data_IF_632598169410
#
_entry.id   IF_632598169410
#
_cell.length_a   1.000
_cell.length_b   1.000
_cell.length_c   1.000
_cell.angle_alpha   90.00
_cell.angle_beta   90.00
_cell.angle_gamma   90.00
#
_symmetry.space_group_name_H-M   'P 1'
#
loop_
_entity.id
_entity.type
_entity.pdbx_description
1 polymer ?
#
# COMPACT_ATOMS: atom_id res chain seq x y z
N UNK A 1 6.54 31.63 -16.81
CA UNK A 1 7.94 30.83 -17.07
C UNK A 1 8.27 30.54 -15.43
N UNK A 2 8.53 31.39 -14.30
CA UNK A 2 8.57 30.91 -12.93
C UNK A 2 8.04 30.31 -12.32
N UNK A 3 6.34 30.29 -12.92
CA UNK A 3 5.35 29.55 -11.82
C UNK A 3 5.40 28.19 -12.27
N UNK A 4 5.88 28.03 -13.64
CA UNK A 4 6.48 26.52 -13.97
C UNK A 4 7.51 25.70 -13.41
N UNK A 5 8.57 26.59 -13.79
CA UNK A 5 9.72 26.31 -12.85
C UNK A 5 9.16 26.14 -10.78
N UNK A 6 8.92 26.46 -10.67
CA UNK A 6 7.96 26.56 -8.87
C UNK A 6 7.20 25.53 -8.77
N UNK A 7 6.66 25.15 -9.72
CA UNK A 7 5.87 23.96 -10.18
C UNK A 7 7.18 22.62 -10.21
N UNK A 8 7.98 22.29 -10.88
CA UNK A 8 8.43 21.08 -10.74
C UNK A 8 9.56 21.06 -9.93
N UNK A 9 9.75 22.31 -9.25
CA UNK A 9 10.95 22.18 -8.07
C UNK A 9 9.69 21.80 -6.91
N UNK A 10 8.19 21.91 -6.90
CA UNK A 10 7.13 21.50 -5.96
C UNK A 10 7.40 19.91 -6.00
N UNK A 11 6.86 19.87 -7.27
CA UNK A 11 6.65 18.09 -7.53
C UNK A 11 7.96 17.69 -7.04
N UNK A 12 9.16 18.00 -7.25
CA UNK A 12 9.87 17.01 -6.66
C UNK A 12 10.48 17.07 -5.62
N UNK A 13 9.85 18.19 -4.48
CA UNK A 13 9.90 17.70 -3.68
C UNK A 13 8.51 17.08 -2.92
N UNK A 14 7.88 16.40 -3.66
CA UNK A 14 6.91 15.77 -3.33
C UNK A 14 5.51 16.58 -2.69
N UNK A 15 5.76 18.19 -2.78
CA UNK A 15 4.74 18.91 -2.31
C UNK A 15 3.78 18.97 -3.41
N UNK A 16 3.13 18.08 -3.72
CA UNK A 16 1.85 17.93 -5.11
C UNK A 16 0.58 19.26 -4.88
N UNK A 17 0.14 19.27 -3.66
CA UNK A 17 -0.87 20.16 -3.62
C UNK A 17 -0.55 21.50 -3.73
N UNK A 18 0.60 22.57 -3.61
CA UNK A 18 0.95 23.52 -3.76
C UNK A 18 1.64 23.66 -4.78
N UNK A 19 2.03 22.34 -5.80
CA UNK A 19 2.30 22.35 -7.26
C UNK A 19 1.14 22.24 -7.83
N UNK A 20 -0.11 21.91 -8.12
CA UNK A 20 -1.08 21.53 -8.23
C UNK A 20 -1.86 23.38 -8.06
N UNK A 21 -1.42 23.90 -7.03
CA UNK A 21 -2.12 25.34 -6.91
C UNK A 21 -1.21 26.59 -7.88
N UNK A 22 0.05 26.56 -8.03
CA UNK A 22 0.87 27.19 -8.94
C UNK A 22 1.37 26.84 -10.37
N UNK A 23 0.37 26.24 -10.80
CA UNK A 23 0.27 26.20 -12.20
C UNK A 23 -0.99 26.41 -13.12
N UNK A 24 -0.75 27.14 -14.09
CA UNK A 24 -1.05 28.36 -14.77
C UNK A 24 -1.65 28.01 -15.97
N UNK A 25 -0.65 26.91 -16.68
CA UNK A 25 -0.66 26.66 -18.22
C UNK A 25 -1.37 25.36 -18.24
N UNK A 26 -2.28 25.21 -19.45
CA UNK A 26 -3.04 23.84 -20.00
C UNK A 26 -2.35 22.95 -20.97
N UNK A 27 -1.06 23.18 -20.74
CA UNK A 27 -0.49 22.49 -21.75
C UNK A 27 -0.31 21.43 -21.71
N UNK A 28 -0.08 20.48 -23.00
CA UNK A 28 -0.15 18.76 -23.17
C UNK A 28 0.98 18.44 -22.18
N UNK A 29 2.01 19.06 -21.44
CA UNK A 29 3.22 18.96 -21.09
C UNK A 29 2.97 18.77 -19.43
N UNK A 30 2.38 19.98 -19.24
CA UNK A 30 1.85 19.87 -17.84
C UNK A 30 0.40 18.90 -17.29
N UNK A 31 -0.24 18.59 -18.17
CA UNK A 31 -1.29 17.61 -18.05
C UNK A 31 -0.63 16.37 -17.39
N UNK A 32 0.26 15.84 -18.26
CA UNK A 32 1.03 14.36 -17.19
C UNK A 32 1.54 14.54 -15.62
N UNK A 33 2.27 15.39 -15.57
CA UNK A 33 2.29 15.66 -14.79
C UNK A 33 1.44 16.34 -13.64
N UNK A 34 0.44 16.36 -13.65
CA UNK A 34 -0.85 17.24 -13.15
C UNK A 34 -1.65 16.03 -12.46
N UNK A 35 -1.89 15.09 -13.87
CA UNK A 35 -2.55 13.86 -13.46
C UNK A 35 -2.02 13.15 -12.56
N UNK A 36 -0.28 12.73 -12.74
CA UNK A 36 0.07 12.01 -11.49
C UNK A 36 0.36 13.10 -9.97
N UNK A 37 0.47 13.79 -9.98
CA UNK A 37 0.21 15.02 -8.94
C UNK A 37 -1.25 14.69 -8.52
N UNK A 38 -2.36 14.23 -9.09
CA UNK A 38 -3.83 14.28 -8.60
C UNK A 38 -3.78 12.85 -8.26
N UNK A 39 -3.11 11.97 -8.50
CA UNK A 39 -2.96 10.50 -8.57
C UNK A 39 -2.16 10.37 -6.99
N UNK A 40 -1.36 10.79 -7.06
CA UNK A 40 -0.70 10.65 -5.71
C UNK A 40 -1.31 11.66 -4.22
N UNK A 41 -2.05 12.48 -4.28
CA UNK A 41 -3.20 12.81 -3.96
C UNK A 41 -4.08 11.87 -3.83
N UNK A 42 -4.72 11.18 -4.47
CA UNK A 42 -5.14 10.18 -4.15
C UNK A 42 -7.12 11.19 -4.73
N UNK A 43 -6.90 11.67 -5.50
CA UNK A 43 -7.79 12.52 -6.46
C UNK A 43 -8.20 12.07 -7.20
N UNK A 44 -9.00 10.57 -7.13
CA UNK A 44 -9.52 9.80 -7.95
C UNK A 44 -10.46 10.27 -8.85
N UNK A 45 -11.79 10.83 -7.58
CA UNK A 45 -13.00 11.82 -8.55
C UNK A 45 -12.32 12.67 -9.26
N UNK A 46 -11.49 13.73 -9.11
CA UNK A 46 -10.99 14.47 -10.43
C UNK A 46 -10.59 13.67 -11.45
N UNK A 47 -9.43 12.55 -11.38
CA UNK A 47 -8.89 11.77 -12.71
C UNK A 47 -10.29 11.28 -13.62
N UNK A 48 -10.94 10.46 -12.46
CA UNK A 48 -12.10 9.69 -13.13
C UNK A 48 -12.95 10.71 -14.23
N UNK A 49 -13.04 11.86 -13.95
CA UNK A 49 -14.21 12.64 -14.65
C UNK A 49 -12.76 13.45 -15.99
N UNK A 50 -11.30 13.01 -15.94
CA UNK A 50 -10.89 13.55 -17.81
C UNK A 50 -11.29 12.60 -18.34
N UNK A 51 -11.71 13.61 -19.91
CA UNK A 51 -12.14 12.95 -20.99
C UNK A 51 -10.92 12.80 -21.96
N UNK A 52 -9.34 13.46 -21.09
CA UNK A 52 -8.65 13.67 -22.12
C UNK A 52 -7.69 12.25 -22.00
N UNK A 53 -7.50 11.47 -23.04
CA UNK A 53 -6.19 10.53 -23.29
C UNK A 53 -5.29 10.89 -23.36
N UNK A 54 -4.30 10.74 -21.82
CA UNK A 54 -3.00 11.04 -21.80
C UNK A 54 -2.03 10.05 -22.66
N UNK A 55 -0.80 10.75 -23.33
CA UNK A 55 0.20 9.94 -24.01
C UNK A 55 1.00 8.70 -22.79
N UNK A 56 1.49 9.25 -21.86
CA UNK A 56 2.10 8.53 -21.08
C UNK A 56 1.29 7.22 -20.53
N UNK A 57 1.58 6.14 -19.87
CA UNK A 57 1.42 5.03 -19.59
C UNK A 57 0.73 5.57 -18.27
N UNK A 58 1.96 5.83 -17.67
CA UNK A 58 1.36 5.86 -15.88
C UNK A 58 0.54 7.46 -15.68
N UNK A 59 0.50 7.75 -16.64
CA UNK A 59 -1.25 8.86 -16.98
C UNK A 59 -2.57 7.65 -17.03
N UNK A 60 -2.22 7.33 -18.25
CA UNK A 60 -3.41 6.65 -18.04
C UNK A 60 -3.86 5.51 -17.22
N UNK A 61 -2.63 4.79 -16.81
CA UNK A 61 -3.00 3.61 -15.71
C UNK A 61 -3.29 4.60 -13.83
N UNK A 62 -2.95 5.87 -14.15
CA UNK A 62 -3.84 6.42 -12.96
C UNK A 62 -5.35 6.94 -13.37
N UNK A 63 -5.53 7.29 -14.13
CA UNK A 63 -6.88 7.14 -14.77
C UNK A 63 -7.94 6.41 -14.66
N UNK A 64 -7.40 4.97 -15.03
CA UNK A 64 -7.99 3.97 -15.26
C UNK A 64 -7.97 3.41 -13.25
N UNK A 65 -7.04 3.21 -13.11
CA UNK A 65 -7.03 3.09 -11.25
C UNK A 65 -8.13 3.98 -11.06
N UNK A 66 -8.24 5.45 -10.97
CA UNK A 66 -9.07 5.89 -10.19
C UNK A 66 -10.38 5.50 -10.91
N UNK A 67 -11.32 5.59 -11.73
CA UNK A 67 -11.96 4.64 -12.42
C UNK A 67 -12.75 3.11 -11.30
N UNK A 68 -11.65 2.42 -11.20
CA UNK A 68 -11.68 1.49 -10.46
C UNK A 68 -12.03 1.56 -8.90
N UNK A 69 -10.89 2.51 -8.39
CA UNK A 69 -11.74 3.16 -6.81
C UNK A 69 -12.53 3.93 -6.96
N UNK A 70 -13.64 4.50 -7.91
CA UNK A 70 -14.57 5.31 -7.66
C UNK A 70 -15.82 4.58 -7.74
N UNK A 71 -15.47 2.98 -8.01
CA UNK A 71 -16.71 2.02 -8.07
C UNK A 71 -17.38 1.63 -8.88
N UNK A 72 -16.60 2.27 -10.36
CA UNK A 72 -16.96 1.56 -11.78
C UNK A 72 -16.89 0.36 -11.63
N UNK A 73 -17.70 -1.23 -11.19
CA UNK A 73 -17.29 -2.53 -10.72
C UNK A 73 -17.57 -3.13 -12.14
N UNK A 74 -18.24 -2.37 -12.82
CA UNK A 74 -19.28 -2.86 -14.19
C UNK A 74 -17.84 -3.36 -15.32
N UNK A 75 -17.02 -2.34 -15.33
CA UNK A 75 -15.81 -2.40 -16.33
C UNK A 75 -14.55 -3.24 -15.78
N UNK A 76 -14.42 -3.65 -14.82
CA UNK A 76 -13.65 -4.12 -13.95
C UNK A 76 -12.61 -5.48 -15.15
N UNK A 77 -13.61 -6.21 -15.30
CA UNK A 77 -12.92 -7.67 -15.94
C UNK A 77 -11.87 -7.60 -17.47
N UNK A 78 -12.47 -6.47 -18.16
CA UNK A 78 -13.00 -6.31 -19.51
C UNK A 78 -11.19 -4.98 -18.96
N UNK A 79 -11.37 -3.98 -18.61
CA UNK A 79 -10.29 -3.37 -18.41
C UNK A 79 -9.39 -3.72 -18.06
N UNK A 80 -8.91 -4.94 -16.60
CA UNK A 80 -7.96 -5.22 -16.40
C UNK A 80 -7.41 -5.63 -17.43
N UNK A 81 -8.12 -7.06 -18.37
CA UNK A 81 -7.66 -7.58 -19.44
C UNK A 81 -6.92 -6.97 -20.32
N UNK A 82 -7.34 -5.28 -20.76
CA UNK A 82 -6.22 -4.52 -21.48
C UNK A 82 -5.32 -4.00 -21.05
N UNK A 83 -4.93 -4.19 -19.38
CA UNK A 83 -3.92 -3.80 -18.87
C UNK A 83 -2.57 -4.51 -19.22
N UNK A 84 -3.03 -5.76 -18.73
CA UNK A 84 -2.25 -7.33 -19.10
C UNK A 84 -1.16 -7.47 -19.97
N UNK A 85 -2.42 -6.95 -21.25
CA UNK A 85 -1.57 -6.83 -22.94
C UNK A 85 -0.85 -5.69 -22.62
N UNK A 86 -1.48 -4.36 -22.38
CA UNK A 86 -0.84 -3.19 -22.72
C UNK A 86 0.31 -3.15 -21.99
N UNK A 87 0.64 -3.75 -20.64
CA UNK A 87 1.87 -3.86 -19.85
C UNK A 87 2.99 -4.77 -20.25
N UNK A 88 3.83 -5.00 -20.85
CA UNK A 88 5.11 -6.22 -21.19
C UNK A 88 6.03 -6.16 -20.27
N UNK A 89 6.56 -4.91 -19.48
CA UNK A 89 7.91 -4.49 -18.91
C UNK A 89 7.62 -5.11 -17.39
N UNK A 90 8.16 -6.04 -17.12
CA UNK A 90 8.33 -6.67 -15.46
C UNK A 90 8.10 -5.39 -14.29
N UNK A 91 8.72 -3.95 -14.50
CA UNK A 91 8.54 -3.03 -13.75
C UNK A 91 7.10 -2.32 -13.82
N UNK A 92 6.76 -2.30 -15.06
CA UNK A 92 5.29 -2.30 -15.30
C UNK A 92 4.10 -2.94 -14.66
N UNK A 93 4.50 -4.09 -14.74
CA UNK A 93 3.45 -5.30 -14.51
C UNK A 93 3.43 -5.09 -12.54
N UNK A 94 4.58 -5.20 -12.34
CA UNK A 94 4.65 -4.92 -10.72
C UNK A 94 4.20 -3.69 -10.24
N UNK A 95 4.37 -2.20 -10.83
CA UNK A 95 3.17 -1.07 -10.27
C UNK A 95 2.06 -1.28 -10.32
N UNK A 96 1.72 -2.06 -11.85
CA UNK A 96 0.13 -2.26 -11.72
C UNK A 96 -0.55 -3.21 -10.79
N UNK A 97 0.21 -4.37 -10.89
CA UNK A 97 0.05 -5.45 -9.10
C UNK A 97 0.01 -4.37 -8.37
N UNK A 98 1.22 -3.81 -7.84
CA UNK A 98 1.02 -3.04 -6.63
C UNK A 98 -0.30 -1.64 -6.28
N UNK A 99 -0.44 -1.26 -6.86
CA UNK A 99 -1.48 -0.44 -7.35
C UNK A 99 -3.38 -1.10 -6.93
N UNK A 100 -3.10 -2.15 -7.84
CA UNK A 100 -4.44 -3.27 -7.77
C UNK A 100 -4.53 -4.12 -6.82
N UNK A 101 -3.51 -4.35 -5.75
CA UNK A 101 -3.33 -4.93 -5.00
C UNK A 101 -4.59 -4.97 -3.77
N UNK A 102 -5.38 -3.68 -3.55
CA UNK A 102 -6.53 -3.85 -2.93
C UNK A 102 -7.82 -3.49 -3.33
N UNK A 103 -7.88 -3.37 -4.81
CA UNK A 103 -9.15 -3.23 -5.37
C UNK A 103 -9.23 -4.97 -6.32
N UNK A 104 -7.99 -5.48 -6.66
CA UNK A 104 -8.15 -7.09 -7.20
C UNK A 104 -6.90 -7.86 -6.92
N UNK A 105 -6.56 -8.35 -5.67
CA UNK A 105 -5.89 -9.26 -5.43
C UNK A 105 -5.33 -10.05 -6.31
N UNK A 106 -6.72 -11.21 -6.95
CA UNK A 106 -6.42 -11.98 -7.94
C UNK A 106 -5.89 -11.69 -8.75
N UNK A 107 -6.13 -10.41 -9.41
CA UNK A 107 -5.50 -10.37 -11.10
C UNK A 107 -4.43 -9.82 -10.83
N UNK A 108 -4.24 -8.57 -9.43
CA UNK A 108 -2.68 -8.57 -8.92
C UNK A 108 -1.79 -9.56 -9.15
N UNK A 109 -1.63 -10.68 -8.33
CA UNK A 109 -1.21 -11.86 -8.45
C UNK A 109 -0.85 -12.68 -9.64
N UNK A 110 -2.14 -12.77 -10.46
CA UNK A 110 -1.66 -12.97 -11.91
C UNK A 110 -1.31 -12.02 -12.84
N UNK A 111 -0.71 -11.00 -12.51
CA UNK A 111 0.77 -9.59 -13.02
C UNK A 111 1.51 -10.63 -12.63
N UNK A 112 2.27 -11.32 -11.63
CA UNK A 112 3.22 -11.50 -11.40
C UNK A 112 3.45 -12.79 -10.99
N UNK A 113 2.87 -13.76 -11.67
CA UNK A 113 2.56 -15.41 -11.65
C UNK A 113 3.96 -15.84 -12.59
N UNK A 114 4.34 -14.81 -13.31
CA UNK A 114 5.38 -15.12 -14.82
C UNK A 114 6.51 -14.18 -14.88
N UNK A 115 6.39 -12.83 -14.38
CA UNK A 115 7.33 -11.87 -13.74
C UNK A 115 8.52 -12.16 -13.40
N UNK A 116 9.65 -12.03 -14.02
CA UNK A 116 11.08 -12.59 -14.04
C UNK A 116 11.64 -11.32 -12.84
N UNK A 117 12.38 -11.74 -11.62
CA UNK A 117 12.95 -10.78 -10.76
C UNK A 117 11.52 -10.19 -9.99
N UNK A 118 10.19 -10.80 -9.56
CA UNK A 118 9.37 -10.29 -8.85
C UNK A 118 9.04 -9.87 -7.76
N UNK A 119 8.98 -8.89 -6.93
CA UNK A 119 9.38 -8.69 -5.54
C UNK A 119 8.85 -9.63 -4.53
N UNK A 120 9.73 -10.65 -3.60
CA UNK A 120 8.76 -11.67 -3.04
C UNK A 120 7.95 -11.14 -2.09
N UNK A 121 8.17 -9.64 -1.54
CA UNK A 121 7.39 -9.79 -0.30
C UNK A 121 5.72 -8.99 -1.08
N UNK A 122 5.68 -8.60 -2.20
CA UNK A 122 4.60 -7.91 -2.93
C UNK A 122 3.77 -8.88 -3.32
N UNK A 123 4.88 -10.51 -3.45
CA UNK A 123 3.98 -11.51 -4.19
C UNK A 123 3.37 -12.22 -2.95
N UNK A 124 4.09 -12.40 -2.46
CA UNK A 124 3.76 -13.28 -0.69
C UNK A 124 2.73 -12.42 0.04
N UNK A 125 2.93 -11.24 -0.34
CA UNK A 125 1.43 -10.57 0.46
C UNK A 125 -0.14 -11.04 -0.37
N UNK A 126 0.30 -10.90 -1.97
CA UNK A 126 -0.84 -10.94 -2.65
C UNK A 126 -1.58 -12.48 -2.40
N UNK A 127 -0.34 -13.62 -1.80
CA UNK A 127 -0.96 -14.86 -1.97
C UNK A 127 -1.57 -15.01 -0.46
N UNK A 128 -0.94 -14.33 0.52
CA UNK A 128 -1.75 -14.31 1.48
C UNK A 128 -3.08 -13.88 1.46
N UNK A 129 -3.37 -12.79 1.24
CA UNK A 129 -4.29 -11.75 1.00
C UNK A 129 -5.40 -12.34 0.03
N UNK A 130 -5.62 -13.49 -0.62
CA UNK A 130 -6.41 -14.40 -1.75
C UNK A 130 -6.42 -15.78 -0.77
N UNK A 131 -5.33 -15.81 0.44
CA UNK A 131 -5.34 -17.24 1.16
C UNK A 131 -4.82 -18.66 0.79
N UNK A 132 -3.45 -18.07 -0.13
CA UNK A 132 -2.58 -19.02 -0.55
C UNK A 132 -1.40 -19.26 0.17
N UNK A 133 -1.99 -19.83 1.55
CA UNK A 133 -0.75 -19.25 3.24
C UNK A 133 0.44 -20.13 2.47
N UNK A 134 0.07 -21.48 2.24
CA UNK A 134 0.85 -22.92 2.10
C UNK A 134 1.41 -22.26 0.86
N UNK A 135 1.35 -21.89 -0.31
CA UNK A 135 2.35 -20.95 -1.32
C UNK A 135 3.07 -19.55 -0.59
N UNK A 136 2.63 -18.72 0.01
CA UNK A 136 3.05 -18.16 0.56
C UNK A 136 4.23 -18.47 1.52
N UNK A 137 4.06 -19.12 2.46
CA UNK A 137 5.00 -20.01 3.48
C UNK A 137 6.12 -20.31 2.04
N UNK A 138 5.92 -20.99 1.53
CA UNK A 138 7.11 -21.92 0.33
C UNK A 138 7.63 -20.87 0.07
N UNK A 139 6.91 -19.14 -0.52
CA UNK A 139 7.88 -18.18 -1.15
C UNK A 139 8.90 -17.72 0.04
N UNK A 140 8.11 -17.24 1.22
CA UNK A 140 8.76 -16.55 2.21
C UNK A 140 9.91 -17.54 2.38
N UNK A 141 9.94 -18.59 2.43
CA UNK A 141 10.96 -19.88 2.39
C UNK A 141 12.56 -19.46 1.61
N UNK A 142 12.07 -18.49 0.23
CA UNK A 142 13.09 -17.89 -0.49
C UNK A 142 13.93 -17.08 -0.11
N UNK A 143 13.26 -16.09 0.38
CA UNK A 143 13.19 -14.93 1.00
C UNK A 143 14.73 -14.89 1.64
N UNK A 144 15.64 -14.23 1.60
CA UNK A 144 17.25 -14.26 2.43
C UNK A 144 16.92 -13.03 3.45
N UNK A 145 17.87 -13.89 4.03
CA UNK A 145 17.92 -12.62 5.35
C UNK A 145 18.36 -10.94 5.13
N UNK A 146 19.22 -10.99 3.68
CA UNK A 146 19.45 -9.48 3.11
C UNK A 146 18.46 -8.88 2.48
N UNK A 147 17.53 -9.48 2.11
CA UNK A 147 15.82 -8.39 1.72
C UNK A 147 15.28 -8.05 3.02
N UNK A 148 15.21 -8.80 3.97
CA UNK A 148 14.63 -8.77 4.62
C UNK A 148 15.17 -7.27 5.81
N UNK A 149 16.63 -6.54 5.31
CA UNK A 149 17.37 -5.20 5.64
C UNK A 149 16.39 -4.62 4.64
N UNK A 150 16.22 -4.87 3.32
CA UNK A 150 15.96 -3.71 2.31
C UNK A 150 13.79 -3.63 2.34
N UNK A 151 13.65 -5.03 2.64
CA UNK A 151 11.82 -5.12 3.00
C UNK A 151 11.68 -5.38 3.91
N UNK A 152 11.39 -4.35 5.52
CA UNK A 152 11.47 -4.95 6.99
C UNK A 152 9.62 -5.20 6.80
N UNK A 153 9.12 -5.22 5.89
CA UNK A 153 7.21 -5.90 6.14
C UNK A 153 7.45 -7.11 5.54
N UNK A 154 8.28 -7.77 5.66
CA UNK A 154 8.36 -9.40 5.53
C UNK A 154 8.37 -10.04 6.92
N UNK A 155 8.81 -9.36 8.10
CA UNK A 155 8.80 -9.54 9.32
C UNK A 155 7.19 -9.89 9.79
N UNK A 156 6.44 -8.82 8.90
CA UNK A 156 5.11 -8.99 8.95
C UNK A 156 4.22 -10.24 8.19
N UNK A 157 4.80 -10.13 7.10
CA UNK A 157 3.93 -11.50 6.64
C UNK A 157 4.84 -12.69 6.72
N UNK A 158 5.96 -12.74 7.34
CA UNK A 158 6.08 -14.57 8.41
C UNK A 158 5.47 -13.77 9.82
N UNK A 159 4.79 -13.04 10.58
CA UNK A 159 3.80 -13.15 11.03
C UNK A 159 2.23 -13.95 11.06
N UNK A 160 2.34 -13.31 9.97
CA UNK A 160 0.84 -13.75 8.66
C UNK A 160 0.72 -14.64 8.73
N UNK A 161 1.71 -15.38 8.08
CA UNK A 161 2.22 -16.85 7.34
C UNK A 161 2.36 -18.36 8.67
N UNK A 162 2.81 -17.77 9.38
CA UNK A 162 3.69 -18.81 10.12
C UNK A 162 2.16 -18.76 11.44
N UNK A 163 1.75 -19.79 12.01
CA UNK A 163 1.58 -20.28 13.14
C UNK A 163 2.33 -20.45 14.28
N UNK A 164 3.40 -19.62 14.58
CA UNK A 164 4.44 -19.74 15.66
C UNK A 164 4.12 -19.29 17.10
N UNK A 165 4.88 -19.32 17.98
CA UNK A 165 4.26 -18.77 19.50
C UNK A 165 4.40 -17.66 19.32
N UNK A 166 3.82 -16.76 20.50
CA UNK A 166 3.55 -15.82 20.65
C UNK A 166 4.77 -15.04 20.92
N UNK A 167 5.40 -15.64 21.76
CA UNK A 167 7.22 -15.03 21.54
C UNK A 167 8.06 -14.62 19.93
N UNK A 168 7.68 -15.59 19.24
CA UNK A 168 8.50 -15.54 17.93
C UNK A 168 8.03 -14.33 17.54
N UNK A 169 6.71 -14.36 17.66
CA UNK A 169 5.80 -13.61 16.27
C UNK A 169 6.22 -11.79 17.42
N UNK A 170 6.17 -11.67 18.62
CA UNK A 170 7.04 -10.73 19.30
C UNK A 170 7.87 -10.37 19.09
N UNK A 171 9.08 -11.37 18.85
CA UNK A 171 10.12 -10.81 18.54
C UNK A 171 10.40 -10.27 16.61
N UNK A 172 9.59 -10.75 15.42
CA UNK A 172 9.36 -10.27 14.88
C UNK A 172 8.56 -8.88 14.55
N UNK A 173 7.72 -8.77 15.44
CA UNK A 173 7.28 -7.30 15.42
C UNK A 173 7.86 -6.19 16.25
N UNK A 174 8.93 -6.67 16.99
CA UNK A 174 10.05 -5.88 17.46
C UNK A 174 11.15 -5.64 17.42
N UNK A 175 11.92 -6.57 16.02
CA UNK A 175 13.00 -6.29 15.53
C UNK A 175 12.08 -5.49 13.80
N UNK A 176 10.63 -5.17 13.08
CA UNK A 176 9.90 -4.41 12.40
C UNK A 176 9.91 -3.01 13.20
N UNK A 177 9.88 -3.16 14.92
CA UNK A 177 9.66 -1.92 15.16
C UNK A 177 10.77 -0.89 15.01
N UNK A 178 12.26 -1.87 15.69
CA UNK A 178 13.42 -1.24 15.62
C UNK A 178 14.01 -0.64 14.21
N UNK A 179 13.62 -1.10 13.21
CA UNK A 179 13.87 -0.87 11.56
C UNK A 179 13.20 0.78 11.41
N UNK A 180 11.82 1.05 12.13
CA UNK A 180 11.52 2.50 12.12
C UNK A 180 11.65 3.22 13.11
N UNK A 181 12.57 2.79 14.05
CA UNK A 181 12.63 3.47 15.41
C UNK A 181 12.08 3.50 16.51
N UNK A 182 11.21 2.98 16.46
CA UNK A 182 9.90 2.76 17.02
C UNK A 182 10.37 1.85 18.60
N UNK A 183 9.63 2.08 19.76
CA UNK A 183 10.10 1.39 20.89
C UNK A 183 9.59 0.13 21.23
N UNK A 184 10.19 -0.99 21.19
CA UNK A 184 9.81 -2.34 21.70
C UNK A 184 8.51 -2.63 22.73
N UNK A 185 7.68 -3.74 22.67
CA UNK A 185 6.53 -3.68 22.46
C UNK A 185 6.57 -5.13 23.51
N UNK A 186 6.13 -5.45 24.66
CA UNK A 186 5.77 -6.92 25.30
C UNK A 186 4.45 -7.02 25.31
N UNK A 187 4.37 -8.50 25.43
CA UNK A 187 2.95 -9.05 25.88
C UNK A 187 2.55 -8.55 26.91
N UNK A 188 1.05 -8.64 27.40
CA UNK A 188 0.71 -8.01 28.52
C UNK A 188 0.46 -9.81 29.17
N UNK A 189 0.08 -10.65 28.30
CA UNK A 189 -0.12 -11.97 29.21
C UNK A 189 0.51 -12.92 27.80
N UNK A 190 1.26 -13.70 28.57
CA UNK A 190 2.56 -14.80 27.62
C UNK A 190 1.63 -15.93 27.16
N UNK A 191 0.55 -15.76 28.15
CA UNK A 191 -0.20 -16.92 27.67
C UNK A 191 -1.18 -16.63 26.24
N UNK A 192 -1.76 -15.98 26.14
CA UNK A 192 -2.52 -15.63 24.92
C UNK A 192 -1.35 -14.70 23.64
N UNK A 193 -1.95 -15.10 22.55
CA UNK A 193 -1.76 -15.00 21.11
C UNK A 193 -1.18 -13.46 21.05
N UNK A 194 0.00 -13.01 20.35
CA UNK A 194 -0.15 -11.83 19.41
C UNK A 194 -1.43 -11.17 18.89
N UNK A 195 -1.75 -10.34 19.63
CA UNK A 195 -2.32 -9.34 19.50
C UNK A 195 -2.98 -7.75 20.15
N UNK A 196 -3.80 -6.82 18.83
CA UNK A 196 -3.48 -5.65 19.50
C UNK A 196 -4.10 -5.35 20.99
N UNK A 197 -4.82 -6.58 21.45
CA UNK A 197 -5.22 -5.90 22.54
C UNK A 197 -4.30 -6.59 23.59
N UNK A 198 -3.47 -7.64 23.39
CA UNK A 198 -2.30 -8.64 24.38
C UNK A 198 -0.77 -7.61 23.89
N UNK A 199 -0.61 -6.11 23.84
CA UNK A 199 0.14 -5.92 23.68
C UNK A 199 0.27 -4.77 24.51
N UNK A 200 1.46 -4.36 25.24
CA UNK A 200 1.68 -3.23 26.16
C UNK A 200 3.23 -2.45 25.78
N UNK A 201 3.61 -1.47 26.16
CA UNK A 201 4.46 -0.60 25.98
C UNK A 201 5.76 -0.93 27.05
N UNK A 202 6.58 -0.80 26.41
CA UNK A 202 7.76 -1.11 27.51
C UNK A 202 8.28 0.55 27.97
N UNK A 203 8.18 1.40 27.38
CA UNK A 203 8.48 2.79 27.31
C UNK A 203 7.94 3.44 28.35
N UNK A 204 8.07 3.98 29.48
CA UNK A 204 7.13 4.51 30.25
C UNK A 204 6.98 6.17 29.62
N UNK A 205 5.52 6.62 29.35
CA UNK A 205 5.26 7.59 28.75
C UNK A 205 5.01 8.67 30.15
N UNK A 206 5.74 9.92 29.97
CA UNK A 206 4.80 11.10 30.91
C UNK A 206 3.46 11.38 30.31
N UNK A 207 3.36 11.57 31.55
CA UNK A 207 1.51 11.97 31.44
C UNK A 207 1.55 13.09 30.45
N UNK A 208 1.29 13.56 29.50
CA UNK A 208 1.13 14.73 28.85
C UNK A 208 0.04 15.83 29.24
N UNK A 209 -0.31 16.63 29.68
CA UNK A 209 -1.15 17.45 29.88
C UNK A 209 -1.36 18.57 28.60
N UNK A 210 -2.27 17.50 27.57
CA UNK A 210 -2.46 18.98 26.48
C UNK A 210 -3.89 18.16 25.59
N UNK A 211 -3.81 19.36 24.16
CA UNK A 211 -5.58 19.34 23.58
C UNK A 211 -5.16 17.81 23.62
N UNK A 212 -6.60 17.26 23.73
CA UNK A 212 -6.98 15.70 22.78
C UNK A 212 -6.61 15.48 21.70
N UNK A 213 -5.37 14.70 21.47
CA UNK A 213 -5.14 14.25 20.08
C UNK A 213 -5.87 12.92 19.65
N UNK A 214 -7.43 13.52 18.94
CA UNK A 214 -7.83 12.25 17.97
C UNK A 214 -7.12 11.49 16.99
N UNK A 215 -6.81 10.47 16.76
CA UNK A 215 -6.48 10.16 15.33
C UNK A 215 -7.58 9.43 14.64
N UNK A 216 -8.42 10.21 14.12
CA UNK A 216 -9.12 9.89 13.07
C UNK A 216 -8.79 8.60 11.97
N UNK A 217 -8.37 7.60 12.21
CA UNK A 217 -8.01 6.35 11.18
C UNK A 217 -9.42 5.89 10.19
N UNK A 218 -9.41 6.74 9.10
CA UNK A 218 -10.41 5.87 7.90
C UNK A 218 -9.99 4.73 7.41
N UNK A 219 -10.67 3.65 8.15
CA UNK A 219 -10.65 2.44 7.17
C UNK A 219 -11.88 1.91 6.35
N UNK A 220 -11.26 2.29 5.26
CA UNK A 220 -12.30 1.76 3.94
C UNK A 220 -12.31 0.48 3.61
N UNK A 221 -13.49 -0.03 3.47
CA UNK A 221 -14.02 -1.32 3.24
C UNK A 221 -13.45 -2.54 3.86
N UNK A 222 -13.05 -2.15 5.52
CA UNK A 222 -12.72 -3.15 6.31
C UNK A 222 -13.60 -3.78 7.21
N UNK A 223 -15.30 -3.71 6.68
CA UNK A 223 -16.78 -4.46 7.51
C UNK A 223 -15.65 -5.79 8.11
N UNK A 224 -16.01 -6.59 7.14
CA UNK A 224 -15.48 -8.09 7.11
C UNK A 224 -13.93 -8.30 8.14
N UNK A 225 -13.12 -7.23 8.27
CA UNK A 225 -12.26 -7.19 9.17
C UNK A 225 -11.93 -6.95 10.15
N UNK A 226 -13.07 -6.16 10.42
CA UNK A 226 -12.78 -4.88 11.81
C UNK A 226 -13.86 -5.94 12.84
N UNK A 227 -14.38 -6.76 12.49
CA UNK A 227 -15.04 -7.27 13.05
C UNK A 227 -14.66 -8.73 14.28
N UNK A 228 -13.12 -9.00 13.47
CA UNK A 228 -12.40 -9.44 14.48
C UNK A 228 -11.67 -8.94 15.47
N UNK A 229 -11.64 -7.38 15.41
CA UNK A 229 -11.03 -6.86 16.40
C UNK A 229 -12.32 -5.87 16.73
N UNK A 230 -13.60 -5.77 16.73
CA UNK A 230 -14.73 -4.81 17.42
C UNK A 230 -15.63 -5.58 18.06
N UNK A 231 -15.64 -6.46 18.00
CA UNK A 231 -16.48 -7.33 18.87
C UNK A 231 -16.06 -7.30 20.42
N UNK A 232 -15.57 -6.29 20.44
CA UNK A 232 -15.17 -6.18 22.24
C UNK A 232 -15.49 -4.94 22.35
N UNK A 233 -16.57 -4.20 21.79
CA UNK A 233 -17.22 -2.89 22.60
C UNK A 233 -18.60 -3.10 22.45
N UNK A 234 -19.16 -3.67 23.07
CA UNK A 234 -20.62 -3.70 23.77
C UNK A 234 -20.38 -4.76 25.17
#
# INVERSE_FOLDING_TARGET
MFNNLKFLWLLKKGRYVHALAAIQDDCRFWQSKRILAMYRLNMYWSLHNLTDTPPDWRCKLAIKIAKIACGDISLTPELLMEFKDEYTETHQKVELAKTLASYSPEFSLSLLDNADNCPLDLYTALQLRIGLTQKAISTLAQIDVSDIVYSPDILLLQNNAFRETAEISLNRLNEYYKYFGLSPVALADNSSPLSPCNIITLVPYPVQTGPLVSILMTTYNTGRRVENASNIIA
#
